data_IF_757459336464
#
_entry.id   IF_757459336464
#
_cell.length_a   1.000
_cell.length_b   1.000
_cell.length_c   1.000
_cell.angle_alpha   90.00
_cell.angle_beta   90.00
_cell.angle_gamma   90.00
#
_symmetry.space_group_name_H-M   'P 1'
#
loop_
_entity.id
_entity.type
_entity.pdbx_description
1 polymer ?
#
# COMPACT_ATOMS: atom_id res chain seq x y z
N UNK A 1 2.75 -9.78 -19.52
CA UNK A 1 3.60 -11.14 -19.26
C UNK A 1 1.97 -12.01 -19.02
N UNK A 2 0.96 -11.20 -18.37
CA UNK A 2 -0.53 -12.59 -18.32
C UNK A 2 -1.05 -13.53 -19.58
N UNK A 3 -1.45 -12.22 -20.57
CA UNK A 3 -1.19 -12.35 -21.90
C UNK A 3 -0.97 -13.40 -22.60
N UNK A 4 1.16 -13.28 -22.01
CA UNK A 4 1.38 -14.72 -22.48
C UNK A 4 1.87 -15.75 -22.11
N UNK A 5 0.34 -15.89 -20.78
CA UNK A 5 0.86 -17.44 -20.06
C UNK A 5 1.66 -16.96 -18.75
N UNK A 6 2.21 -16.29 -18.56
CA UNK A 6 3.54 -15.88 -17.51
C UNK A 6 2.46 -15.48 -16.44
N UNK A 7 3.55 -16.39 -15.06
CA UNK A 7 2.70 -16.10 -13.58
C UNK A 7 3.74 -14.71 -13.28
N UNK A 8 3.56 -14.37 -12.17
CA UNK A 8 4.11 -12.94 -12.20
C UNK A 8 4.53 -12.42 -10.41
N UNK A 9 5.82 -12.52 -9.64
CA UNK A 9 5.68 -12.02 -9.06
C UNK A 9 5.90 -10.06 -9.08
N UNK A 10 5.14 -9.75 -8.65
CA UNK A 10 5.13 -8.11 -8.82
C UNK A 10 6.08 -7.48 -7.32
N UNK A 11 6.60 -6.47 -7.05
CA UNK A 11 7.20 -5.46 -6.09
C UNK A 11 5.72 -4.74 -5.84
N UNK A 12 6.16 -4.42 -4.06
CA UNK A 12 5.27 -3.29 -3.87
C UNK A 12 5.62 -2.11 -4.00
N UNK A 13 5.01 -0.62 -4.51
CA UNK A 13 3.54 -0.77 -4.63
C UNK A 13 3.22 -1.50 -5.98
N UNK A 14 1.80 -2.20 -6.12
CA UNK A 14 1.78 -2.75 -6.90
C UNK A 14 1.59 -1.99 -8.28
N UNK A 15 0.63 -0.90 -8.23
CA UNK A 15 0.35 0.76 -9.38
C UNK A 15 0.89 2.11 -9.15
N UNK A 16 0.86 2.23 -10.18
CA UNK A 16 0.87 4.04 -9.83
C UNK A 16 0.01 4.61 -10.14
N UNK A 17 -1.72 3.97 -10.16
CA UNK A 17 -2.68 4.78 -9.83
C UNK A 17 -4.05 3.93 -9.88
N UNK A 18 -4.92 4.22 -9.29
CA UNK A 18 -6.12 3.06 -8.67
C UNK A 18 -6.40 2.16 -10.27
N UNK A 19 -6.98 3.46 -11.41
CA UNK A 19 -7.49 2.11 -12.43
C UNK A 19 -6.10 1.26 -13.10
N UNK A 20 -5.03 1.43 -12.70
CA UNK A 20 -3.88 0.85 -13.47
C UNK A 20 -3.90 -0.61 -12.67
N UNK A 21 -4.32 -0.44 -11.20
CA UNK A 21 -4.03 -1.42 -10.39
C UNK A 21 -4.81 -2.81 -10.40
N UNK A 22 -6.31 -2.02 -11.11
CA UNK A 22 -7.85 -2.41 -11.39
C UNK A 22 -7.24 -3.28 -12.63
N UNK A 23 -6.85 -2.85 -13.62
CA UNK A 23 -6.50 -3.41 -15.02
C UNK A 23 -5.61 -4.64 -14.75
N UNK A 24 -4.31 -4.09 -13.70
CA UNK A 24 -3.89 -5.57 -13.28
C UNK A 24 -4.49 -6.99 -12.86
N UNK A 25 -5.18 -6.43 -11.73
CA UNK A 25 -6.59 -7.96 -11.23
C UNK A 25 -6.89 -8.18 -12.27
N UNK A 26 -7.88 -7.58 -13.04
CA UNK A 26 -8.52 -7.51 -14.76
C UNK A 26 -7.27 -8.81 -15.46
N UNK A 27 -6.38 -7.98 -15.78
CA UNK A 27 -5.72 -8.69 -16.59
C UNK A 27 -5.23 -10.51 -15.80
N UNK A 28 -5.09 -10.51 -14.82
CA UNK A 28 -4.00 -11.78 -13.75
C UNK A 28 -5.55 -12.60 -13.82
N UNK A 29 -6.96 -12.18 -13.39
CA UNK A 29 -8.24 -13.06 -13.36
C UNK A 29 -8.52 -13.68 -14.99
N UNK A 30 -8.59 -12.73 -16.08
CA UNK A 30 -8.89 -13.30 -17.31
C UNK A 30 -7.81 -13.75 -17.65
N UNK A 31 -6.79 -13.97 -17.33
CA UNK A 31 -5.51 -15.27 -18.20
C UNK A 31 -5.13 -15.95 -17.00
N UNK A 32 -6.18 -16.22 -16.04
CA UNK A 32 -6.19 -17.18 -15.07
C UNK A 32 -4.03 -17.52 -14.65
N UNK A 33 -4.12 -16.49 -14.34
CA UNK A 33 -1.99 -16.56 -13.98
C UNK A 33 -2.26 -16.35 -12.33
N UNK A 34 -0.75 -16.68 -11.61
CA UNK A 34 -1.10 -16.76 -10.19
C UNK A 34 -0.01 -15.24 -10.42
N UNK A 35 -0.05 -14.45 -9.58
CA UNK A 35 0.29 -12.76 -9.39
C UNK A 35 0.61 -13.05 -7.68
N UNK A 36 1.74 -12.65 -7.15
CA UNK A 36 2.07 -12.46 -6.13
C UNK A 36 2.76 -11.49 -6.23
N UNK A 37 2.33 -10.39 -5.19
CA UNK A 37 2.67 -8.68 -4.47
C UNK A 37 4.02 -9.29 -3.78
N UNK A 38 5.23 -8.53 -4.28
CA UNK A 38 6.29 -8.03 -2.58
C UNK A 38 5.80 -7.80 -1.14
N UNK A 39 4.67 -8.21 -0.94
CA UNK A 39 4.30 -7.50 0.60
C UNK A 39 4.93 -8.68 1.43
N UNK A 40 6.30 -8.93 1.36
CA UNK A 40 6.80 -10.41 2.32
C UNK A 40 6.39 -10.51 3.83
N UNK A 41 6.29 -9.42 4.32
CA UNK A 41 5.73 -10.16 5.91
C UNK A 41 4.37 -10.56 6.34
N UNK A 42 3.59 -10.76 4.85
CA UNK A 42 2.54 -11.81 5.00
C UNK A 42 2.74 -13.52 4.77
N UNK A 43 4.00 -13.47 4.96
CA UNK A 43 4.66 -14.96 4.65
C UNK A 43 5.70 -14.94 6.13
N UNK A 44 6.07 -14.08 6.71
CA UNK A 44 6.39 -14.15 7.91
C UNK A 44 5.74 -15.09 9.33
N UNK A 45 5.76 -16.14 9.95
CA UNK A 45 5.33 -16.78 10.70
C UNK A 45 5.12 -16.17 12.25
N UNK A 46 5.82 -15.42 12.45
CA UNK A 46 5.88 -14.64 13.72
C UNK A 46 4.53 -13.57 13.49
N UNK A 47 4.74 -13.02 12.18
CA UNK A 47 3.97 -11.78 11.74
C UNK A 47 2.56 -12.45 11.75
N UNK A 48 2.62 -13.66 10.85
CA UNK A 48 1.20 -14.27 10.64
C UNK A 48 0.58 -14.80 12.26
N UNK A 49 0.96 -15.15 13.30
CA UNK A 49 0.91 -15.46 14.59
C UNK A 49 0.32 -14.69 15.15
N UNK A 50 0.48 -13.48 15.03
CA UNK A 50 0.47 -12.16 15.79
C UNK A 50 -0.91 -11.44 15.09
N UNK A 51 -0.94 -11.78 13.92
CA UNK A 51 -1.99 -11.51 13.18
C UNK A 51 -3.28 -12.40 13.56
N UNK A 52 -2.91 -13.50 13.33
CA UNK A 52 -4.52 -14.62 13.75
C UNK A 52 -4.60 -14.53 14.83
N UNK A 53 -4.11 -14.09 15.82
CA UNK A 53 -4.81 -14.01 17.55
C UNK A 53 -5.58 -12.56 16.84
N UNK A 54 -5.25 -11.80 16.45
CA UNK A 54 -6.25 -10.39 16.67
C UNK A 54 -7.37 -10.41 15.65
N UNK A 55 -7.04 -11.48 14.72
CA UNK A 55 -8.28 -11.93 13.85
C UNK A 55 -9.41 -12.65 13.95
N UNK A 56 -8.92 -13.71 14.98
CA UNK A 56 -9.42 -14.69 16.33
C UNK A 56 -10.03 -14.15 17.32
N UNK A 57 -10.32 -12.88 16.92
CA UNK A 57 -10.79 -12.12 18.38
C UNK A 57 -9.90 -11.89 19.56
N UNK A 58 -8.60 -12.14 19.80
CA UNK A 58 -7.76 -12.34 21.02
C UNK A 58 -7.49 -10.66 22.03
N UNK A 59 -8.13 -9.91 20.63
CA UNK A 59 -8.26 -8.34 21.65
C UNK A 59 -9.60 -7.68 21.61
N UNK A 60 -10.87 -8.73 21.43
CA UNK A 60 -11.68 -8.21 21.30
C UNK A 60 -12.18 -7.31 20.07
N UNK A 61 -13.06 -6.63 20.79
CA UNK A 61 -13.02 -5.49 19.54
C UNK A 61 -12.23 -3.97 19.06
N UNK A 62 -11.45 -4.04 18.02
CA UNK A 62 -10.21 -3.52 17.99
C UNK A 62 -11.06 -2.09 17.18
N UNK A 63 -10.71 -1.25 18.26
CA UNK A 63 -11.74 0.39 17.87
C UNK A 63 -10.53 1.27 17.33
N UNK A 64 -9.29 1.10 17.78
CA UNK A 64 -8.00 2.01 16.98
C UNK A 64 -6.95 1.24 16.75
N UNK A 65 -6.12 1.31 15.54
CA UNK A 65 -5.20 1.36 15.02
C UNK A 65 -4.29 2.52 14.95
N UNK A 66 -2.65 2.72 15.28
CA UNK A 66 -2.38 3.50 14.78
C UNK A 66 -1.17 2.93 14.13
N UNK A 67 -0.76 3.67 13.42
CA UNK A 67 -0.10 3.11 11.97
C UNK A 67 1.29 4.78 11.78
N UNK A 68 2.22 4.39 11.57
CA UNK A 68 3.12 5.66 11.53
C UNK A 68 2.54 6.33 10.15
N UNK A 69 2.65 7.65 10.77
CA UNK A 69 2.44 9.02 9.45
C UNK A 69 3.79 8.59 8.63
N UNK A 70 3.86 8.40 7.62
CA UNK A 70 4.42 8.19 6.34
C UNK A 70 4.15 9.80 5.37
N UNK A 71 5.21 10.56 4.45
CA UNK A 71 5.02 11.25 3.82
C UNK A 71 4.07 10.94 2.61
N UNK A 72 3.68 11.85 1.80
CA UNK A 72 2.90 11.93 0.57
C UNK A 72 4.23 11.92 -0.65
N UNK A 73 4.52 11.40 -1.76
CA UNK A 73 5.27 12.25 -2.44
C UNK A 73 5.38 13.83 -2.97
N UNK A 74 6.38 14.41 -3.16
CA UNK A 74 6.62 15.51 -3.77
C UNK A 74 6.43 16.36 -5.49
N UNK A 75 6.25 17.40 -5.90
CA UNK A 75 6.22 17.72 -7.12
C UNK A 75 7.85 17.72 -7.28
N UNK A 76 7.78 17.04 -8.43
CA UNK A 76 9.07 16.94 -9.61
C UNK A 76 9.62 18.72 -9.70
N UNK A 77 8.89 19.96 -9.80
CA UNK A 77 9.24 20.71 -9.97
C UNK A 77 10.49 21.78 -9.01
N UNK A 78 10.86 22.88 -9.59
CA UNK A 78 11.76 23.27 -8.83
C UNK A 78 13.09 22.75 -8.88
N UNK A 79 13.25 21.86 -9.68
CA UNK A 79 15.02 21.65 -9.65
C UNK A 79 15.58 22.04 -11.11
N UNK A 80 16.67 22.40 -10.99
CA UNK A 80 17.07 22.81 -12.46
C UNK A 80 17.92 21.35 -12.90
N UNK A 81 17.29 22.36 -14.49
CA UNK A 81 17.45 20.84 -15.73
C UNK A 81 19.20 20.54 -15.55
N UNK A 82 19.11 19.24 -15.70
CA UNK A 82 21.45 18.60 -15.38
C UNK A 82 21.17 18.01 -16.84
N UNK A 83 23.28 17.99 -17.30
CA UNK A 83 23.28 16.71 -18.53
C UNK A 83 22.63 15.52 -17.63
N UNK A 84 22.14 14.41 -18.63
CA UNK A 84 22.07 12.97 -18.84
C UNK A 84 23.42 12.73 -18.76
N UNK A 85 23.21 11.73 -17.80
CA UNK A 85 24.73 10.89 -17.39
C UNK A 85 25.19 10.01 -18.56
N UNK A 86 25.71 10.36 -19.10
CA UNK A 86 26.48 9.17 -20.57
C UNK A 86 26.12 7.31 -20.32
N UNK A 87 25.69 6.94 -20.92
CA UNK A 87 25.49 5.23 -20.87
C UNK A 87 24.09 5.61 -19.88
N UNK A 88 23.28 6.49 -20.02
CA UNK A 88 21.71 6.27 -18.96
C UNK A 88 20.52 6.85 -20.37
N UNK A 89 19.59 5.94 -20.85
CA UNK A 89 18.49 6.22 -21.03
C UNK A 89 17.16 6.85 -19.92
N UNK A 90 17.71 8.26 -19.94
CA UNK A 90 16.69 9.23 -18.70
C UNK A 90 14.97 8.72 -19.29
N UNK A 91 14.77 8.38 -21.03
CA UNK A 91 13.78 9.02 -21.37
C UNK A 91 12.92 6.92 -21.34
N UNK A 92 13.81 6.19 -21.21
CA UNK A 92 13.47 4.62 -20.74
C UNK A 92 13.15 4.85 -19.01
N UNK A 93 14.17 5.67 -18.69
CA UNK A 93 13.85 5.39 -17.04
C UNK A 93 12.61 6.01 -16.77
N UNK A 94 12.26 7.29 -17.20
CA UNK A 94 10.27 7.98 -17.00
C UNK A 94 9.44 6.68 -17.45
N UNK A 95 9.82 5.86 -18.63
CA UNK A 95 9.21 5.03 -19.28
C UNK A 95 7.59 5.85 -19.11
N UNK A 96 6.26 4.88 -18.55
CA UNK A 96 5.20 5.97 -18.41
C UNK A 96 4.96 7.00 -17.84
N UNK A 97 5.52 7.19 -17.11
CA UNK A 97 5.24 8.99 -16.36
C UNK A 97 5.99 10.23 -17.50
N UNK A 98 5.11 10.99 -17.35
CA UNK A 98 5.55 12.58 -18.08
C UNK A 98 7.02 12.66 -18.18
N UNK A 99 7.58 13.04 -19.27
CA UNK A 99 8.89 12.90 -19.32
C UNK A 99 9.38 14.40 -18.99
N UNK A 100 10.45 14.46 -18.20
CA UNK A 100 10.77 15.66 -17.24
C UNK A 100 11.96 15.94 -17.38
N UNK A 101 12.83 16.98 -17.39
CA UNK A 101 13.92 17.25 -17.54
C UNK A 101 14.71 16.30 -16.39
N UNK A 102 16.05 15.73 -16.84
CA UNK A 102 16.83 15.20 -15.68
C UNK A 102 17.30 16.31 -14.84
N UNK A 103 17.34 15.47 -13.68
CA UNK A 103 17.90 15.99 -12.74
C UNK A 103 18.11 14.38 -11.16
N UNK A 104 19.90 15.03 -10.91
CA UNK A 104 20.45 13.68 -10.02
C UNK A 104 19.06 13.38 -9.15
N UNK A 105 18.63 13.77 -8.46
CA UNK A 105 17.75 13.80 -7.07
C UNK A 105 16.37 12.88 -7.49
N UNK A 106 16.00 13.29 -9.11
CA UNK A 106 14.96 12.68 -9.53
C UNK A 106 15.31 11.23 -9.85
N UNK A 107 16.40 10.81 -10.26
CA UNK A 107 17.10 9.47 -10.52
C UNK A 107 17.95 8.90 -9.08
N UNK A 108 18.11 9.38 -8.60
CA UNK A 108 18.68 8.62 -7.19
C UNK A 108 17.49 8.63 -5.99
N UNK A 109 16.52 9.79 -5.86
CA UNK A 109 15.71 9.69 -4.54
C UNK A 109 13.88 9.74 -5.56
N UNK A 110 13.76 8.74 -6.68
CA UNK A 110 12.39 9.07 -7.68
C UNK A 110 10.93 9.03 -6.64
N UNK A 111 11.82 7.98 -5.69
CA UNK A 111 10.85 7.21 -4.36
C UNK A 111 10.04 8.80 -3.80
N UNK A 112 10.47 9.61 -3.49
CA UNK A 112 9.97 11.14 -3.28
C UNK A 112 8.95 11.85 -4.34
N UNK A 113 9.34 11.39 -5.47
CA UNK A 113 8.55 12.30 -6.37
C UNK A 113 7.71 11.85 -7.33
N UNK A 114 6.26 12.92 -7.19
CA UNK A 114 5.03 12.17 -7.53
C UNK A 114 4.91 12.30 -9.26
N UNK A 115 6.16 12.38 -9.87
CA UNK A 115 6.05 12.50 -11.25
C UNK A 115 6.33 10.27 -11.38
N UNK A 116 7.01 9.37 -10.35
CA UNK A 116 7.38 8.28 -10.81
C UNK A 116 6.56 7.60 -9.17
N UNK A 117 6.11 7.94 -8.10
CA UNK A 117 5.63 7.49 -7.48
C UNK A 117 4.41 8.08 -6.26
N UNK A 118 3.56 7.41 -5.65
CA UNK A 118 2.94 7.50 -4.47
C UNK A 118 3.72 8.15 -2.86
N UNK A 119 5.06 8.56 -2.99
CA UNK A 119 5.95 8.66 -2.36
C UNK A 119 5.83 8.00 -0.41
N UNK A 120 6.70 7.88 0.34
CA UNK A 120 7.06 7.12 1.22
C UNK A 120 6.05 6.49 1.71
N UNK A 121 4.07 6.90 1.50
CA UNK A 121 3.78 6.11 2.48
C UNK A 121 3.26 5.09 0.90
N UNK A 122 3.39 5.01 -0.35
CA UNK A 122 2.94 3.60 -0.92
C UNK A 122 4.12 3.28 -1.09
N UNK A 123 5.40 3.38 -1.05
CA UNK A 123 6.99 2.68 -0.49
C UNK A 123 6.67 1.88 0.49
N UNK A 124 6.84 2.24 1.96
CA UNK A 124 6.73 1.87 3.25
C UNK A 124 5.54 1.79 3.96
N UNK A 125 4.77 2.82 3.87
CA UNK A 125 3.43 2.62 4.74
C UNK A 125 2.53 1.29 4.15
N UNK A 126 2.62 1.32 2.37
CA UNK A 126 1.97 0.06 1.94
C UNK A 126 2.09 -1.25 2.92
N UNK A 127 3.60 -1.45 3.28
CA UNK A 127 3.99 -2.93 4.38
C UNK A 127 3.00 -2.58 5.79
N UNK A 128 3.07 -1.40 6.09
CA UNK A 128 2.24 -1.02 7.40
C UNK A 128 0.63 -1.62 7.20
N UNK A 129 0.24 -0.99 6.24
CA UNK A 129 -1.03 -1.21 6.08
C UNK A 129 -1.38 -2.12 5.68
N UNK A 130 -0.82 -3.25 4.75
CA UNK A 130 -0.97 -4.27 4.91
C UNK A 130 -0.84 -5.31 6.05
N UNK A 131 0.21 -5.17 7.02
CA UNK A 131 -0.26 -6.10 8.17
C UNK A 131 -1.34 -5.83 8.66
N UNK A 132 -1.39 -4.39 8.92
CA UNK A 132 -3.23 -3.87 9.64
C UNK A 132 -4.09 -4.37 8.73
N UNK A 133 -3.98 -4.49 7.15
CA UNK A 133 -5.40 -5.25 6.88
C UNK A 133 -5.34 -7.23 6.97
N UNK A 134 -4.31 -7.18 7.17
CA UNK A 134 -3.81 -9.02 7.24
C UNK A 134 -4.08 -9.26 8.18
N UNK A 135 -4.18 -8.58 9.65
CA UNK A 135 -4.62 -8.63 11.36
C UNK A 135 -5.81 -8.19 11.08
N UNK A 136 -6.60 -7.61 10.71
CA UNK A 136 -7.80 -7.22 10.85
C UNK A 136 -8.54 -8.67 9.72
N UNK A 137 -8.34 -9.00 9.30
CA UNK A 137 -8.78 -9.77 7.92
C UNK A 137 -9.59 -9.27 6.77
N UNK A 138 -9.30 -8.33 6.67
CA UNK A 138 -9.75 -7.07 5.47
C UNK A 138 -8.95 -7.08 4.20
N UNK A 139 -9.21 -8.56 3.37
CA UNK A 139 -8.72 -8.92 2.08
C UNK A 139 -9.51 -8.22 0.91
N UNK A 140 -10.80 -7.69 1.34
CA UNK A 140 -11.60 -7.20 0.46
C UNK A 140 -12.31 -5.80 1.13
N UNK A 141 -11.73 -5.58 2.51
CA UNK A 141 -12.34 -4.33 2.83
C UNK A 141 -11.49 -2.90 2.81
N UNK A 142 -12.06 -2.10 2.19
CA UNK A 142 -11.49 -0.31 2.00
C UNK A 142 -11.98 0.06 3.07
N UNK A 143 -11.16 1.64 3.42
CA UNK A 143 -12.15 2.23 4.52
C UNK A 143 -13.35 2.96 3.52
N UNK A 144 -14.29 3.95 3.75
CA UNK A 144 -15.70 4.15 3.39
C UNK A 144 -15.20 5.69 3.74
N UNK A 145 -14.31 6.33 4.45
CA UNK A 145 -13.60 7.47 4.08
C UNK A 145 -12.53 7.71 4.98
N UNK A 146 -12.03 8.80 4.31
CA UNK A 146 -10.70 9.27 4.79
C UNK A 146 -10.60 10.81 5.33
N UNK A 147 -10.13 11.21 5.94
CA UNK A 147 -10.15 12.82 7.08
C UNK A 147 -8.69 13.63 6.99
N UNK A 148 -8.57 14.33 6.80
CA UNK A 148 -7.28 15.18 7.10
C UNK A 148 -7.63 15.50 8.53
N UNK A 149 -6.46 15.12 9.10
CA UNK A 149 -6.82 15.61 10.95
C UNK A 149 -5.86 16.91 11.30
N UNK A 150 -4.97 17.65 10.73
CA UNK A 150 -3.80 18.20 11.39
C UNK A 150 -3.55 19.03 10.25
N UNK A 151 -3.67 20.53 10.05
CA UNK A 151 -2.93 21.45 9.17
C UNK A 151 -1.29 21.14 9.27
N UNK A 152 -0.73 21.24 8.13
CA UNK A 152 0.78 20.37 8.29
C UNK A 152 1.44 21.85 6.91
N UNK A 153 2.88 22.44 7.16
CA UNK A 153 3.12 23.16 6.04
C UNK A 153 3.38 22.46 4.44
N UNK A 154 3.29 21.84 4.62
CA UNK A 154 3.34 20.81 3.60
C UNK A 154 2.18 19.62 3.62
N UNK A 155 1.18 19.86 2.45
CA UNK A 155 0.19 19.31 2.24
C UNK A 155 0.46 17.32 2.38
N UNK A 156 1.34 17.43 1.61
CA UNK A 156 1.77 15.37 1.60
C UNK A 156 2.43 15.11 3.15
N UNK A 157 2.11 16.22 4.36
CA UNK A 157 2.87 15.77 5.70
C UNK A 157 1.55 15.52 6.61
N UNK A 158 0.33 16.02 6.35
CA UNK A 158 -0.90 15.79 6.58
C UNK A 158 -1.67 14.75 7.33
N UNK A 159 -1.38 14.78 8.53
CA UNK A 159 -2.10 13.72 9.25
C UNK A 159 -4.12 13.08 8.71
N UNK A 160 -3.99 11.87 8.64
CA UNK A 160 -5.35 11.46 8.35
C UNK A 160 -5.91 10.09 9.26
N UNK A 161 -7.30 10.12 9.34
CA UNK A 161 -7.65 8.78 9.59
C UNK A 161 -9.05 8.22 8.86
N UNK A 162 -8.95 7.10 9.12
CA UNK A 162 -9.75 5.72 7.78
C UNK A 162 -10.20 5.38 8.55
N UNK A 163 -11.33 5.31 8.13
CA UNK A 163 -13.01 4.86 9.10
C UNK A 163 -13.53 3.56 8.23
N UNK A 164 -13.17 2.41 8.57
CA UNK A 164 -13.82 1.77 8.50
C UNK A 164 -15.12 0.51 8.61
N UNK A 165 -15.73 -0.21 7.56
CA UNK A 165 -17.13 -0.33 7.96
C UNK A 165 -17.21 -0.84 9.56
N UNK A 166 -16.66 -1.70 10.16
CA UNK A 166 -17.34 -2.71 11.27
C UNK A 166 -16.53 -1.25 12.55
N UNK A 167 -16.26 0.21 12.42
CA UNK A 167 -16.45 0.65 13.03
C UNK A 167 -14.90 1.32 13.75
N UNK A 168 -13.76 0.66 13.20
CA UNK A 168 -12.30 0.61 13.37
C UNK A 168 -11.48 1.92 12.39
N UNK A 169 -10.71 2.72 13.23
CA UNK A 169 -10.39 3.90 13.06
C UNK A 169 -8.73 3.75 12.84
N UNK A 170 -8.18 3.91 11.56
CA UNK A 170 -6.68 3.69 11.77
C UNK A 170 -6.54 4.89 11.77
N UNK A 171 -5.31 5.74 12.25
CA UNK A 171 -5.03 6.60 12.41
C UNK A 171 -3.38 6.98 11.78
N UNK A 172 -3.35 7.88 10.56
CA UNK A 172 -1.90 7.98 10.68
C UNK A 172 -1.26 9.50 10.87
N UNK A 173 -1.39 9.78 12.12
CA UNK A 173 -1.07 11.42 12.94
C UNK A 173 0.40 11.57 13.06
N UNK A 174 1.10 10.71 14.00
CA UNK A 174 2.39 10.64 14.33
C UNK A 174 3.41 9.91 13.34
N UNK A 175 4.69 10.59 13.65
CA UNK A 175 5.63 9.64 13.09
C UNK A 175 6.48 8.92 13.77
N UNK A 176 5.90 8.82 15.27
CA UNK A 176 6.51 7.52 16.15
C UNK A 176 5.61 6.38 15.77
N UNK A 177 5.76 4.95 16.39
CA UNK A 177 5.22 3.84 16.03
C UNK A 177 5.83 3.15 14.99
N UNK A 178 5.72 1.86 15.25
CA UNK A 178 6.10 0.48 13.96
C UNK A 178 6.58 1.21 13.05
N UNK A 179 7.75 0.60 12.46
CA UNK A 179 7.66 1.30 10.89
C UNK A 179 7.09 0.27 9.26
N UNK A 180 6.40 -0.70 9.82
CA UNK A 180 6.07 -1.61 9.00
C UNK A 180 4.86 -2.60 9.83
N UNK A 181 4.09 -1.80 10.60
CA UNK A 181 3.16 -2.54 10.92
C UNK A 181 1.98 -1.55 11.98
N UNK A 182 1.55 -1.84 13.14
CA UNK A 182 0.92 -1.28 13.33
C UNK A 182 0.24 -1.51 14.95
N UNK A 183 -0.08 -0.21 15.74
CA UNK A 183 -0.94 -0.16 17.23
C UNK A 183 -1.91 -1.13 17.17
N UNK A 184 -2.42 -1.82 17.46
CA UNK A 184 -3.67 -2.52 17.73
C UNK A 184 -4.34 -2.43 18.84
N UNK A 185 -4.94 -1.31 19.40
CA UNK A 185 -5.57 -1.40 20.67
C UNK A 185 -7.31 -1.51 20.50
N UNK A 186 -7.57 -2.74 21.34
CA UNK A 186 -8.69 -3.41 21.58
C UNK A 186 -9.32 -3.46 22.90
N UNK A 187 -10.34 -4.41 23.53
CA UNK A 187 -10.88 -4.38 24.94
C UNK A 187 -9.77 -4.84 25.53
N UNK A 188 -9.10 -6.16 25.07
CA UNK A 188 -7.96 -6.84 26.12
C UNK A 188 -6.97 -6.23 26.17
N UNK A 189 -6.70 -5.06 25.17
CA UNK A 189 -5.49 -4.43 25.66
C UNK A 189 -5.07 -4.23 24.29
N UNK A 190 -3.50 -4.27 24.10
CA UNK A 190 -2.60 -3.69 23.12
C UNK A 190 -1.87 -4.75 22.84
N UNK A 191 -2.00 -4.50 21.49
CA UNK A 191 -0.69 -5.28 20.40
C UNK A 191 0.02 -4.66 19.33
N UNK A 192 1.72 -4.39 19.80
CA UNK A 192 2.38 -3.77 18.26
C UNK A 192 2.72 -4.49 17.52
N UNK A 193 2.32 -4.82 16.17
CA UNK A 193 3.13 -5.88 15.03
C UNK A 193 4.09 -4.57 14.45
N UNK A 194 5.18 -5.52 14.27
CA UNK A 194 6.41 -4.97 13.19
C UNK A 194 6.55 -5.86 12.63
N UNK A 195 7.90 -5.57 11.63
CA UNK A 195 8.52 -6.70 10.86
C UNK A 195 9.47 -7.70 11.46
N UNK A 196 9.07 -8.67 12.10
CA UNK A 196 9.19 -9.96 12.17
C UNK A 196 9.75 -9.78 14.25
N UNK A 197 8.73 -9.37 14.60
CA UNK A 197 8.34 -9.43 16.33
C UNK A 197 7.27 -8.69 16.08
N UNK A 198 6.32 -8.80 17.56
CA UNK A 198 5.36 -8.34 18.34
C UNK A 198 5.70 -8.01 19.93
N UNK A 199 4.48 -7.04 20.15
CA UNK A 199 4.81 -6.99 21.62
C UNK A 199 3.51 -6.45 22.20
N UNK A 200 3.23 -6.94 23.35
CA UNK A 200 1.75 -7.32 23.69
C UNK A 200 1.72 -5.84 25.28
N UNK A 201 0.62 -5.55 25.47
CA UNK A 201 0.61 -5.29 27.17
C UNK A 201 -1.23 -5.50 27.01
N UNK A 202 -1.45 -6.30 28.30
CA UNK A 202 -0.71 -6.64 29.10
C UNK A 202 0.11 -7.88 28.42
N UNK A 203 1.32 -8.21 28.91
CA UNK A 203 2.10 -8.91 28.31
C UNK A 203 2.52 -10.25 28.30
N UNK A 204 1.17 -10.65 29.14
CA UNK A 204 0.73 -11.84 29.27
C UNK A 204 -0.27 -12.42 27.79
N UNK A 205 -0.80 -11.33 27.19
CA UNK A 205 -2.28 -11.07 26.48
C UNK A 205 -1.83 -12.09 25.25
N UNK A 206 -0.70 -12.44 25.00
CA UNK A 206 -0.21 -13.55 23.60
C UNK A 206 1.07 -13.94 23.75
N UNK A 207 0.81 -15.31 24.00
CA UNK A 207 2.06 -15.89 24.05
C UNK A 207 3.43 -15.75 23.67
N UNK A 208 4.61 -15.53 24.11
CA UNK A 208 6.04 -15.47 22.55
C UNK A 208 5.76 -16.64 21.92
N UNK A 209 6.01 -16.32 20.54
CA UNK A 209 6.04 -17.26 19.53
C UNK A 209 7.33 -18.26 19.41
N UNK A 210 6.63 -19.64 19.15
CA UNK A 210 8.28 -20.37 19.63
C UNK A 210 8.46 -21.38 18.07
N UNK A 211 7.58 -20.89 17.23
CA UNK A 211 7.20 -21.66 15.83
C UNK A 211 8.73 -21.13 15.08
N UNK A 212 8.95 -22.25 13.86
CA UNK A 212 10.06 -21.70 12.80
C UNK A 212 10.18 -20.61 11.74
N UNK A 213 11.04 -19.50 11.62
CA UNK A 213 10.71 -18.49 10.89
C UNK A 213 11.36 -18.80 9.28
N UNK A 214 11.12 -19.83 8.97
CA UNK A 214 12.30 -20.56 7.90
C UNK A 214 10.73 -20.12 6.44
N UNK A 215 9.65 -19.67 6.09
CA UNK A 215 8.77 -19.68 5.51
C UNK A 215 9.60 -19.09 4.61
N UNK A 216 9.34 -19.13 3.05
CA UNK A 216 9.91 -18.11 2.13
C UNK A 216 8.39 -17.86 1.56
N UNK A 217 8.27 -15.87 0.66
CA UNK A 217 7.65 -15.70 0.42
C UNK A 217 7.01 -16.00 -1.19
N UNK A 218 8.80 -16.20 -1.89
CA UNK A 218 9.16 -16.19 -3.59
C UNK A 218 9.07 -18.05 -3.43
N UNK A 219 9.25 -19.13 -2.03
CA UNK A 219 8.60 -20.22 -2.14
C UNK A 219 7.17 -20.22 -2.27
N UNK A 220 6.51 -19.86 -1.58
CA UNK A 220 5.02 -19.42 -1.55
C UNK A 220 4.75 -19.33 -3.01
N UNK A 221 4.94 -18.27 -3.78
CA UNK A 221 4.65 -18.22 -4.93
C UNK A 221 5.26 -19.16 -6.05
N UNK A 222 6.14 -19.65 -5.69
CA UNK A 222 6.57 -20.94 -6.89
C UNK A 222 5.35 -21.80 -6.34
N UNK A 223 4.93 -22.51 -5.58
CA UNK A 223 4.31 -23.60 -4.78
C UNK A 223 2.65 -23.23 -5.20
N UNK A 224 2.22 -22.45 -4.97
CA UNK A 224 0.97 -21.62 -5.81
C UNK A 224 1.17 -21.50 -7.18
N UNK A 225 2.05 -21.49 -8.25
CA UNK A 225 2.65 -21.71 -9.80
C UNK A 225 2.50 -23.05 -9.74
N UNK A 226 2.44 -23.51 -9.21
CA UNK A 226 2.47 -25.93 -9.60
C UNK A 226 0.79 -25.90 -8.82
N UNK A 227 0.67 -25.83 -7.75
CA UNK A 227 -0.64 -25.91 -7.09
C UNK A 227 -2.05 -25.34 -8.19
N UNK A 228 -1.80 -23.96 -8.83
CA UNK A 228 -2.82 -23.18 -8.95
C UNK A 228 -4.00 -22.68 -7.49
N UNK A 229 -2.94 -22.58 -6.53
CA UNK A 229 -3.65 -21.89 -5.50
C UNK A 229 -3.74 -20.44 -5.39
N UNK A 230 -4.24 -19.85 -4.46
CA UNK A 230 -4.06 -18.76 -3.91
C UNK A 230 -2.69 -18.11 -3.59
N UNK A 231 -1.65 -17.46 -4.03
CA UNK A 231 -0.36 -16.79 -3.00
C UNK A 231 -1.30 -15.98 -1.95
N UNK A 232 0.07 -16.03 -0.59
CA UNK A 232 -0.21 -15.29 0.58
C UNK A 232 -0.21 -13.91 0.15
N UNK A 233 -0.37 -13.14 -0.93
CA UNK A 233 -0.25 -11.67 -1.33
C UNK A 233 -0.71 -11.59 -2.98
N UNK A 234 -2.01 -11.65 -2.93
CA UNK A 234 -2.74 -12.04 -4.31
C UNK A 234 -2.97 -10.07 -5.07
N UNK A 235 -3.02 -10.48 -6.50
CA UNK A 235 -3.09 -9.46 -7.12
C UNK A 235 -4.40 -8.64 -6.25
N UNK A 236 -5.63 -8.85 -5.59
CA UNK A 236 -6.52 -8.01 -5.07
C UNK A 236 -5.90 -7.17 -4.34
N UNK A 237 -5.53 -7.77 -3.10
CA UNK A 237 -4.67 -7.82 -2.00
C UNK A 237 -3.75 -6.02 -2.31
N UNK A 238 -2.57 -6.43 -3.05
CA UNK A 238 -1.74 -5.14 -3.52
C UNK A 238 -2.50 -4.33 -4.34
N UNK A 239 -3.60 -4.05 -5.03
CA UNK A 239 -4.09 -3.43 -5.47
C UNK A 239 -5.20 -2.49 -4.29
N UNK A 240 -5.77 -3.20 -3.26
CA UNK A 240 -6.43 -2.63 -2.40
C UNK A 240 -5.50 -1.82 -1.91
N UNK A 241 -4.19 -2.15 -1.01
CA UNK A 241 -3.41 -1.33 -0.16
C UNK A 241 -2.96 -0.82 -0.93
N UNK A 242 -2.62 -0.67 -2.57
CA UNK A 242 -1.99 0.37 -3.13
C UNK A 242 -3.39 1.66 -3.02
N UNK A 243 -4.22 1.03 -3.37
CA UNK A 243 -5.42 2.17 -3.20
C UNK A 243 -5.69 2.84 -2.36
N UNK A 244 -5.76 1.95 -1.29
CA UNK A 244 -5.63 2.93 0.15
C UNK A 244 -4.50 3.99 0.23
N UNK A 245 -3.02 3.71 -0.09
CA UNK A 245 -2.25 4.67 0.08
C UNK A 245 -1.92 5.47 -1.14
N UNK A 246 -3.16 5.59 -2.29
CA UNK A 246 -3.13 6.91 -3.06
C UNK A 246 -4.23 7.55 -2.63
N UNK A 247 -5.47 7.03 -2.14
CA UNK A 247 -6.22 7.81 -1.51
C UNK A 247 -6.07 8.80 -0.13
N UNK A 248 -5.40 8.01 0.62
CA UNK A 248 -4.04 9.18 1.75
C UNK A 248 -3.78 10.02 1.06
N UNK A 249 -2.97 9.87 -0.16
CA UNK A 249 -2.30 11.15 -0.85
C UNK A 249 -3.74 12.10 -1.79
N UNK A 250 -4.59 11.44 -2.14
CA UNK A 250 -5.40 12.19 -2.11
C UNK A 250 -6.16 13.59 -1.45
N UNK A 251 -6.53 12.56 -0.52
CA UNK A 251 -6.85 13.14 0.94
C UNK A 251 -6.13 14.46 1.49
N UNK A 252 -4.72 14.07 1.76
CA UNK A 252 -3.86 15.18 1.78
C UNK A 252 -3.79 16.11 0.39
N UNK A 253 -3.63 15.78 -0.21
CA UNK A 253 -3.37 16.97 -1.26
C UNK A 253 -4.68 17.77 -1.49
N UNK A 254 -5.82 17.62 -1.17
CA UNK A 254 -6.95 18.06 -1.56
C UNK A 254 -7.31 18.57 -0.28
N UNK A 255 -6.46 18.67 0.49
CA UNK A 255 -7.44 18.68 2.22
C UNK A 255 -8.85 18.36 2.69
N UNK A 256 -9.42 17.93 1.86
CA UNK A 256 -10.64 17.39 1.61
C UNK A 256 -10.93 16.00 2.56
N UNK A 257 -12.07 15.70 3.17
CA UNK A 257 -12.96 14.44 3.15
C UNK A 257 -12.94 13.39 2.01
N UNK A 258 -12.68 12.45 1.79
CA UNK A 258 -12.73 11.74 0.96
C UNK A 258 -13.58 10.49 1.26
N UNK A 259 -14.93 10.78 0.44
CA UNK A 259 -16.04 9.30 0.64
C UNK A 259 -15.62 8.55 -0.46
N UNK A 260 -15.63 7.74 0.19
CA UNK A 260 -14.71 5.89 -1.01
C UNK A 260 -16.33 5.02 -1.31
N UNK A 261 -16.62 5.03 -2.67
CA UNK A 261 -16.79 3.81 -2.76
C UNK A 261 -16.38 2.93 -3.58
N UNK A 262 -16.00 1.65 -2.45
CA UNK A 262 -14.84 0.84 -2.95
C UNK A 262 -15.15 -0.21 -3.87
N UNK A 263 -16.74 -0.33 -4.49
CA UNK A 263 -17.17 -1.29 -5.32
C UNK A 263 -17.17 -0.19 -6.57
N UNK A 264 -17.41 0.60 -6.63
CA UNK A 264 -17.35 1.52 -7.99
C UNK A 264 -15.96 1.94 -8.37
N UNK A 265 -15.02 1.74 -7.49
CA UNK A 265 -13.67 2.82 -6.78
C UNK A 265 -13.91 4.21 -7.50
N UNK A 266 -14.70 5.22 -6.92
CA UNK A 266 -15.36 6.59 -7.15
C UNK A 266 -14.99 7.11 -5.51
N UNK A 267 -14.58 8.47 -6.00
CA UNK A 267 -14.82 9.32 -4.41
C UNK A 267 -16.35 10.18 -4.95
N UNK A 268 -16.99 9.39 -3.72
CA UNK A 268 -18.25 10.32 -4.07
C UNK A 268 -18.43 11.78 -3.71
N UNK A 269 -19.28 12.23 -4.87
CA UNK A 269 -19.37 13.94 -4.50
C UNK A 269 -18.28 14.81 -5.02
N UNK A 270 -17.36 14.36 -5.35
CA UNK A 270 -15.72 14.54 -5.38
C UNK A 270 -15.56 14.88 -6.43
N UNK A 271 -16.09 15.10 -7.66
CA UNK A 271 -15.25 15.18 -8.94
C UNK A 271 -13.74 15.96 -9.27
N UNK A 272 -13.30 16.51 -8.58
CA UNK A 272 -11.78 17.26 -8.72
C UNK A 272 -11.20 15.99 -7.97
N UNK A 273 -11.27 15.30 -7.10
CA UNK A 273 -10.60 14.21 -6.13
C UNK A 273 -10.79 13.58 -6.96
N UNK A 274 -11.83 12.91 -7.80
CA UNK A 274 -12.03 11.81 -8.78
C UNK A 274 -11.01 12.03 -9.84
N UNK A 275 -10.71 12.89 -10.51
CA UNK A 275 -9.56 12.54 -11.27
C UNK A 275 -7.89 12.58 -10.79
N UNK A 276 -8.02 12.74 -9.77
CA UNK A 276 -6.63 12.26 -9.25
C UNK A 276 -6.70 10.59 -8.86
N UNK A 277 -7.52 9.70 -9.31
CA UNK A 277 -7.67 8.46 -9.05
C UNK A 277 -6.62 7.97 -10.54
N UNK A 278 -6.68 8.69 -11.19
CA UNK A 278 -5.72 8.53 -12.55
C UNK A 278 -4.13 9.27 -12.49
N UNK A 279 -3.18 9.06 -13.24
CA UNK A 279 -1.93 9.30 -13.49
C UNK A 279 -1.77 10.13 -14.85
N UNK A 280 -1.46 11.11 -15.24
CA UNK A 280 -0.91 11.34 -16.47
C UNK A 280 0.36 10.43 -16.93
N UNK A 281 0.01 9.71 -18.15
CA UNK A 281 1.09 9.00 -18.89
C UNK A 281 1.15 9.36 -20.17
N UNK A 282 2.28 9.07 -20.78
CA UNK A 282 3.04 9.66 -22.62
C UNK A 282 1.82 8.98 -23.10
N UNK A 283 1.79 9.07 -24.35
CA UNK A 283 0.96 8.61 -25.10
C UNK A 283 1.08 7.22 -25.99
N UNK A 284 2.40 6.56 -25.98
CA UNK A 284 2.77 5.75 -26.13
C UNK A 284 3.10 4.82 -24.99
N UNK A 285 2.72 5.19 -24.08
CA UNK A 285 2.63 3.76 -22.89
C UNK A 285 1.45 3.89 -22.24
N UNK A 286 -0.10 3.91 -23.43
CA UNK A 286 -1.33 3.74 -23.28
C UNK A 286 -1.62 2.93 -21.76
N UNK A 287 -2.68 2.66 -20.93
CA UNK A 287 -3.18 2.07 -20.06
C UNK A 287 -3.46 0.55 -21.30
N UNK A 288 -3.15 -0.43 -21.26
CA UNK A 288 -3.25 -1.35 -21.69
C UNK A 288 -5.10 -1.79 -21.67
N UNK A 289 -6.17 -2.20 -22.54
CA UNK A 289 -6.95 -2.54 -22.58
C UNK A 289 -7.16 -3.91 -22.19
N UNK A 290 -7.97 -4.41 -20.91
CA UNK A 290 -8.20 -5.45 -20.30
C UNK A 290 -9.92 -6.34 -20.64
#
# INVERSE_FOLDING_TARGET
>A
ACAKGLDVYAEKPLSFSIPEGRALVKAVRKHKRILQVGTQQRSTPINQYACEFIRDGGLGKVATILVKKYSGSRPATGLDSQPVPDGMDWNRFCDQAPLVDYHEQLHRRWRNFDAFTGGPICDRGSHALDMVHLAMGWENIAPTRIEPTTEAENARDRGVRLYYPDGTVIRLESTDGPAFGGIFIGEQGKIEINRGRFACNPKDLLQPFTGSQTESHVGNWLDCIESREQPNAPVEVGHLITSVAHLINICRTTGRTINWDATKEKIIGDDAANALLTKPRRPEFPLPAV
#
